data_IF_485655230625
#
_entry.id   IF_485655230625
#
_cell.length_a   1.000
_cell.length_b   1.000
_cell.length_c   1.000
_cell.angle_alpha   90.00
_cell.angle_beta   90.00
_cell.angle_gamma   90.00
#
_symmetry.space_group_name_H-M   'P 1'
#
loop_
_entity.id
_entity.type
_entity.pdbx_description
1 polymer ?
#
# COMPACT_ATOMS: atom_id res chain seq x y z
N UNK A 1 -0.04 21.91 -31.86
CA UNK A 1 0.46 20.52 -32.36
C UNK A 1 -0.03 19.90 -30.75
N UNK A 2 -1.59 19.90 -30.73
CA UNK A 2 -1.93 19.43 -29.57
C UNK A 2 -2.27 17.90 -29.19
N UNK A 3 -1.63 17.04 -28.64
CA UNK A 3 -1.87 15.79 -27.93
C UNK A 3 -3.22 15.60 -27.19
N UNK A 4 -4.18 14.74 -27.46
CA UNK A 4 -5.14 14.68 -27.08
C UNK A 4 -4.95 13.31 -26.69
N UNK A 5 -5.12 13.40 -25.33
CA UNK A 5 -4.36 11.54 -24.27
C UNK A 5 -5.97 11.10 -24.29
N UNK A 6 -6.44 10.19 -25.01
CA UNK A 6 -7.35 9.51 -24.96
C UNK A 6 -6.77 8.25 -24.08
N UNK A 7 -6.98 8.60 -22.62
CA UNK A 7 -6.35 7.66 -21.79
C UNK A 7 -6.52 8.17 -20.19
N UNK A 8 -6.77 7.29 -19.59
CA UNK A 8 -6.64 8.09 -18.13
C UNK A 8 -5.22 8.45 -17.57
N UNK A 9 -5.29 9.80 -17.05
CA UNK A 9 -4.26 10.57 -16.17
C UNK A 9 -4.15 10.25 -14.49
N UNK A 10 -3.09 10.19 -14.01
CA UNK A 10 -2.65 10.07 -12.76
C UNK A 10 -2.60 11.58 -12.33
N UNK A 11 -3.58 11.73 -11.61
CA UNK A 11 -4.05 13.77 -11.47
C UNK A 11 -2.65 13.68 -9.77
N UNK A 12 -2.54 12.64 -9.24
CA UNK A 12 -2.09 13.53 -7.72
C UNK A 12 -1.01 14.24 -7.43
N UNK A 13 0.11 13.83 -8.26
CA UNK A 13 1.60 15.02 -8.52
C UNK A 13 1.23 15.69 -9.87
N UNK A 14 0.36 15.63 -10.26
CA UNK A 14 0.24 17.00 -11.40
C UNK A 14 -0.60 17.95 -11.03
N UNK A 15 0.11 19.36 -10.98
CA UNK A 15 -0.39 20.34 -10.46
C UNK A 15 -1.00 21.23 -11.90
N UNK A 16 -1.35 22.37 -10.97
CA UNK A 16 -1.35 23.35 -12.50
C UNK A 16 -0.58 24.77 -12.11
N UNK A 17 0.09 25.35 -12.96
CA UNK A 17 0.81 26.37 -13.05
C UNK A 17 -0.19 27.72 -12.01
N UNK A 18 0.16 28.65 -11.71
CA UNK A 18 -0.56 29.77 -10.80
C UNK A 18 -1.21 30.43 -12.52
N UNK A 19 -1.03 30.20 -13.70
CA UNK A 19 -1.83 30.44 -15.26
C UNK A 19 -3.36 29.21 -15.27
N UNK A 20 -2.86 28.54 -14.36
CA UNK A 20 -4.20 27.79 -15.03
C UNK A 20 -3.52 26.41 -15.58
N UNK A 21 -2.14 26.42 -16.49
CA UNK A 21 -2.13 25.52 -17.40
C UNK A 21 -1.30 24.52 -16.59
N UNK A 22 -1.43 23.01 -17.35
CA UNK A 22 -0.58 21.78 -16.60
C UNK A 22 0.69 21.70 -16.43
N UNK A 23 1.31 21.56 -14.90
CA UNK A 23 3.12 21.34 -15.08
C UNK A 23 3.39 20.33 -16.04
N UNK A 24 4.74 20.50 -17.08
CA UNK A 24 5.12 20.04 -17.40
C UNK A 24 6.36 18.75 -16.31
N UNK A 25 6.64 18.15 -16.86
CA UNK A 25 7.99 17.33 -15.72
C UNK A 25 8.83 17.80 -15.40
N UNK A 26 9.69 18.49 -16.25
CA UNK A 26 10.11 19.84 -15.83
C UNK A 26 9.94 20.76 -14.51
N UNK A 27 8.88 21.06 -14.28
CA UNK A 27 8.24 21.81 -13.37
C UNK A 27 7.51 21.35 -12.54
N UNK A 28 8.38 19.65 -12.29
CA UNK A 28 7.53 18.96 -10.78
C UNK A 28 7.82 19.44 -9.63
N UNK A 29 7.47 20.40 -9.07
CA UNK A 29 7.60 20.77 -7.78
C UNK A 29 6.13 20.57 -6.84
N UNK A 30 5.94 19.77 -7.48
CA UNK A 30 4.80 19.31 -6.04
C UNK A 30 5.35 18.09 -5.08
N UNK A 31 4.60 18.90 -3.46
CA UNK A 31 5.24 18.25 -2.28
C UNK A 31 4.80 16.91 -2.06
N UNK A 32 5.67 16.18 -1.66
CA UNK A 32 5.63 14.77 -2.05
C UNK A 32 4.50 14.32 -0.88
N UNK A 33 3.50 13.76 -0.74
CA UNK A 33 2.75 13.40 0.47
C UNK A 33 3.21 12.31 1.18
N UNK A 34 3.30 12.55 2.19
CA UNK A 34 3.69 11.67 3.60
C UNK A 34 2.30 11.46 4.23
N UNK A 35 1.16 12.07 4.50
CA UNK A 35 -0.23 11.85 5.02
C UNK A 35 -0.77 13.09 4.33
N UNK A 36 -2.11 12.26 4.88
CA UNK A 36 -3.29 13.09 4.55
C UNK A 36 -4.74 12.82 5.07
N UNK A 37 -5.66 13.73 5.07
CA UNK A 37 -6.85 13.17 6.10
C UNK A 37 -7.75 12.26 5.74
N UNK A 38 -7.77 11.21 4.31
CA UNK A 38 -8.67 10.18 4.29
C UNK A 38 -7.48 9.05 4.75
N UNK A 39 -6.32 9.28 4.54
CA UNK A 39 -5.35 7.81 4.93
C UNK A 39 -5.84 7.97 6.73
N UNK A 40 -5.46 8.63 7.27
CA UNK A 40 -5.73 9.18 8.73
C UNK A 40 -7.45 8.09 9.22
N UNK A 41 -8.18 8.97 8.88
CA UNK A 41 -10.02 8.01 8.28
C UNK A 41 -9.29 6.57 7.91
N UNK A 42 -8.82 5.71 7.19
CA UNK A 42 -8.54 4.66 7.10
C UNK A 42 -7.95 3.86 7.61
N UNK A 43 -6.64 4.52 8.84
CA UNK A 43 -5.81 4.32 10.03
C UNK A 43 -6.71 3.83 10.76
N UNK A 44 -7.46 4.55 11.31
CA UNK A 44 -8.96 4.42 12.23
C UNK A 44 -9.77 3.78 11.97
N UNK A 45 -10.54 3.62 10.74
CA UNK A 45 -11.37 2.06 10.24
C UNK A 45 -10.22 0.83 11.07
N UNK A 46 -8.83 0.85 10.20
CA UNK A 46 -8.34 -0.61 10.39
C UNK A 46 -8.55 -0.53 12.09
N UNK A 47 -7.86 0.23 12.92
CA UNK A 47 -7.62 0.00 14.63
C UNK A 47 -8.78 0.02 14.82
N UNK A 48 -10.28 0.02 14.53
CA UNK A 48 -11.63 -0.12 14.93
C UNK A 48 -11.70 -1.96 14.53
N UNK A 49 -11.45 -1.56 13.40
CA UNK A 49 -11.74 -3.57 13.16
C UNK A 49 -10.87 -4.44 13.65
N UNK A 50 -9.76 -4.33 13.87
CA UNK A 50 -8.78 -4.92 14.97
C UNK A 50 -9.20 -4.91 16.61
N UNK A 51 -10.25 -4.35 16.91
CA UNK A 51 -10.93 -4.05 17.75
C UNK A 51 -12.30 -5.04 17.88
N UNK A 52 -12.85 -5.68 17.55
CA UNK A 52 -13.50 -6.64 16.56
C UNK A 52 -14.92 -6.31 17.28
N UNK A 53 -15.19 -5.32 18.24
CA UNK A 53 -17.14 -5.54 18.34
C UNK A 53 -18.12 -4.93 17.04
N UNK A 54 -18.94 -5.69 17.49
CA UNK A 54 -19.71 -4.96 15.69
C UNK A 54 -20.19 -3.39 15.81
N UNK A 55 -20.16 -2.33 17.22
CA UNK A 55 -20.10 -1.58 17.22
C UNK A 55 -18.99 -0.56 16.63
N UNK A 56 -17.60 -1.44 17.02
CA UNK A 56 -16.44 -0.68 16.12
C UNK A 56 -16.23 -1.10 14.18
N UNK A 57 -16.77 -2.53 14.32
CA UNK A 57 -17.23 -2.70 13.10
C UNK A 57 -17.90 -1.74 11.98
N UNK A 58 -19.03 -1.38 12.49
CA UNK A 58 -19.89 -0.17 12.19
C UNK A 58 -19.51 1.26 12.35
N UNK A 59 -18.15 1.36 12.69
CA UNK A 59 -17.75 2.81 13.04
C UNK A 59 -16.78 2.74 11.95
N UNK A 60 -16.04 1.66 12.04
CA UNK A 60 -14.99 1.39 10.79
C UNK A 60 -15.60 1.43 9.24
N UNK A 61 -16.66 0.56 9.55
CA UNK A 61 -17.15 0.95 7.83
C UNK A 61 -17.75 2.36 7.51
N UNK A 62 -18.58 3.62 8.30
CA UNK A 62 -18.67 4.48 8.60
C UNK A 62 -17.87 5.35 7.97
N UNK A 63 -16.24 5.16 8.63
CA UNK A 63 -15.39 5.74 8.09
C UNK A 63 -14.93 5.47 6.69
N UNK A 64 -14.95 4.58 5.99
CA UNK A 64 -14.48 3.64 4.58
C UNK A 64 -15.28 4.64 3.83
N UNK A 65 -16.69 4.27 4.09
CA UNK A 65 -18.05 4.52 3.20
C UNK A 65 -17.79 6.40 3.26
N UNK A 66 -17.15 7.31 4.39
CA UNK A 66 -17.05 8.76 3.82
C UNK A 66 -15.61 8.93 2.98
N UNK A 67 -14.81 8.56 3.16
CA UNK A 67 -13.61 8.35 1.49
C UNK A 67 -14.10 8.01 0.80
N UNK A 68 -15.04 6.89 0.42
CA UNK A 68 -15.73 6.59 -1.01
C UNK A 68 -16.95 7.86 -1.47
N UNK A 69 -17.96 8.23 -0.21
CA UNK A 69 -18.43 8.92 -0.92
C UNK A 69 -17.81 10.25 -1.42
N UNK A 70 -16.95 10.74 -0.78
CA UNK A 70 -16.50 12.02 -1.10
C UNK A 70 -15.58 11.55 -2.81
N UNK A 71 -15.08 10.44 -3.40
CA UNK A 71 -14.80 10.10 -4.44
C UNK A 71 -16.10 10.03 -5.76
N UNK A 72 -16.85 9.82 -5.11
CA UNK A 72 -18.44 9.49 -5.77
C UNK A 72 -18.23 8.51 -5.88
N UNK A 73 -17.76 6.79 -5.41
CA UNK A 73 -17.55 5.89 -5.66
C UNK A 73 -18.22 5.02 -4.77
N UNK A 74 -19.47 5.00 -4.29
CA UNK A 74 -20.46 4.63 -3.91
C UNK A 74 -22.00 3.78 -4.60
N UNK A 75 -21.46 3.67 -6.27
CA UNK A 75 -22.35 3.17 -6.87
C UNK A 75 -21.29 1.50 -7.02
N UNK A 76 -20.20 1.66 -7.20
CA UNK A 76 -19.56 0.78 -7.79
C UNK A 76 -19.22 -0.83 -6.51
N UNK A 77 -19.35 -0.78 -5.91
CA UNK A 77 -20.21 -2.22 -4.62
C UNK A 77 -20.82 -2.64 -4.62
N UNK A 78 -20.64 -4.09 -4.52
CA UNK A 78 -21.72 -4.57 -4.14
C UNK A 78 -21.85 -5.24 -2.51
N UNK A 79 -20.90 -5.08 -1.87
CA UNK A 79 -20.46 -5.25 -0.72
C UNK A 79 -21.30 -4.64 -0.04
N UNK A 80 -22.55 -5.08 0.71
CA UNK A 80 -23.61 -4.66 2.00
C UNK A 80 -23.30 -5.09 3.03
N UNK A 81 -22.80 -3.92 3.88
CA UNK A 81 -22.65 -4.45 5.40
C UNK A 81 -23.52 -3.88 6.16
N UNK A 82 -24.76 -3.97 6.32
CA UNK A 82 -25.86 -3.24 6.53
C UNK A 82 -26.44 -4.01 7.95
N UNK A 83 -25.81 -5.28 7.45
CA UNK A 83 -25.99 -6.15 9.12
C UNK A 83 -25.10 -6.57 9.60
N UNK A 84 -24.89 -7.43 10.17
CA UNK A 84 -23.83 -8.30 11.25
C UNK A 84 -22.66 -8.44 10.20
N UNK A 85 -21.50 -7.44 10.51
CA UNK A 85 -20.04 -7.38 9.59
C UNK A 85 -19.47 -8.88 10.15
N UNK A 86 -18.57 -9.04 8.82
CA UNK A 86 -17.83 -9.50 9.53
C UNK A 86 -16.05 -8.71 9.53
N UNK A 87 -15.69 -8.84 10.53
CA UNK A 87 -14.16 -8.16 10.35
C UNK A 87 -12.94 -8.71 9.62
N UNK A 88 -13.17 -9.87 8.51
CA UNK A 88 -12.15 -10.16 7.97
C UNK A 88 -12.62 -9.71 6.42
N UNK A 89 -13.92 -9.53 6.25
CA UNK A 89 -15.01 -9.05 5.11
C UNK A 89 -14.25 -7.32 4.87
N UNK A 90 -14.74 -6.78 6.30
CA UNK A 90 -14.68 -5.51 6.10
C UNK A 90 -12.92 -5.25 6.19
N UNK A 91 -11.79 -6.07 6.77
CA UNK A 91 -10.52 -5.26 6.51
C UNK A 91 -9.89 -5.30 4.90
N UNK A 92 -10.08 -6.96 4.15
CA UNK A 92 -10.47 -7.07 2.98
C UNK A 92 -10.85 -5.38 1.93
N UNK A 93 -11.82 -5.39 2.28
CA UNK A 93 -13.14 -4.13 1.84
C UNK A 93 -11.65 -2.88 2.15
N UNK A 94 -11.31 -2.50 3.10
CA UNK A 94 -10.74 -1.66 3.96
C UNK A 94 -9.22 -1.68 3.01
N UNK A 95 -8.71 -2.82 2.98
CA UNK A 95 -7.51 -2.70 1.61
C UNK A 95 -7.37 -2.12 0.74
N UNK A 96 -8.75 -2.95 0.21
CA UNK A 96 -8.82 -2.82 -1.38
C UNK A 96 -9.36 -0.85 -1.02
N UNK A 97 -9.77 -0.28 -0.46
CA UNK A 97 -9.74 0.81 -0.46
C UNK A 97 -8.82 1.94 -0.05
N UNK A 98 -7.93 1.27 0.63
CA UNK A 98 -6.77 1.79 0.83
C UNK A 98 -6.10 1.83 -0.64
N UNK A 99 -6.18 0.39 -1.77
CA UNK A 99 -4.94 0.58 -2.73
C UNK A 99 -5.71 1.61 -3.40
N UNK A 100 -6.93 2.18 -3.60
CA UNK A 100 -8.01 2.85 -4.49
C UNK A 100 -7.26 4.27 -4.54
N UNK A 101 -7.59 4.83 -2.62
CA UNK A 101 -7.09 6.15 -2.30
C UNK A 101 -5.68 6.78 -2.34
N UNK A 102 -4.94 5.56 -2.21
CA UNK A 102 -4.12 6.18 -1.56
C UNK A 102 -2.25 5.63 -3.00
N UNK A 103 -3.37 5.07 -4.31
CA UNK A 103 -2.69 4.78 -5.35
C UNK A 103 -1.39 5.62 -5.93
N UNK A 104 -0.34 5.24 -6.23
CA UNK A 104 0.50 6.10 -6.43
C UNK A 104 1.34 7.03 -5.26
N UNK A 105 1.05 6.53 -3.75
CA UNK A 105 1.35 7.54 -2.80
C UNK A 105 2.78 6.44 -1.76
N UNK A 106 2.82 5.40 -2.70
CA UNK A 106 4.13 4.29 -1.85
C UNK A 106 3.70 3.44 -0.64
N UNK A 107 2.03 3.53 -0.39
CA UNK A 107 1.65 2.95 1.07
C UNK A 107 1.05 1.59 0.26
N UNK A 108 1.14 1.16 -0.84
CA UNK A 108 0.16 -0.33 -0.45
C UNK A 108 1.41 -1.75 -0.25
N UNK A 109 2.60 -1.30 -0.68
CA UNK A 109 3.15 -2.53 -0.09
C UNK A 109 3.41 -2.63 1.27
N UNK A 110 3.60 -1.54 2.11
CA UNK A 110 3.36 -1.00 3.67
C UNK A 110 2.06 -2.03 4.05
N UNK A 111 1.07 -1.71 3.91
CA UNK A 111 -0.63 -2.10 3.84
C UNK A 111 -0.11 -3.75 3.61
N UNK A 112 0.09 -4.58 2.60
CA UNK A 112 -0.19 -5.52 2.48
C UNK A 112 0.39 -6.48 3.08
N UNK A 113 1.86 -5.58 3.45
CA UNK A 113 2.82 -6.77 4.17
C UNK A 113 2.25 -6.61 5.66
N UNK A 114 1.55 -5.19 6.75
CA UNK A 114 1.62 -5.16 7.57
C UNK A 114 -0.22 -6.21 7.83
N UNK A 115 -0.80 -6.44 6.67
CA UNK A 115 -2.03 -7.21 7.17
C UNK A 115 -1.58 -8.42 6.38
N UNK A 116 -0.98 -9.24 6.28
CA UNK A 116 -0.10 -10.36 5.94
C UNK A 116 0.54 -10.61 7.21
N UNK A 117 1.59 -9.73 7.33
CA UNK A 117 2.16 -9.79 8.96
C UNK A 117 1.35 -10.80 10.09
N UNK A 118 -0.23 -9.87 10.01
CA UNK A 118 -0.82 -10.33 11.32
C UNK A 118 -0.90 -11.76 11.86
N UNK A 119 -1.28 -12.39 13.20
CA UNK A 119 -1.00 -13.48 13.61
C UNK A 119 -0.10 -14.51 13.16
N UNK A 120 1.03 -14.00 13.12
CA UNK A 120 2.03 -14.67 12.75
C UNK A 120 2.05 -15.62 11.41
N UNK A 121 1.65 -14.32 10.48
CA UNK A 121 1.73 -14.66 8.94
C UNK A 121 0.43 -15.41 8.81
N UNK A 122 -0.43 -15.16 9.23
CA UNK A 122 -1.89 -15.72 8.80
C UNK A 122 -2.98 -15.75 7.64
N UNK A 123 -2.25 -14.46 7.08
CA UNK A 123 -2.27 -14.19 5.76
C UNK A 123 -1.52 -13.38 4.95
N UNK A 124 -0.44 -14.51 4.86
CA UNK A 124 0.51 -14.59 4.02
C UNK A 124 0.38 -14.84 2.36
N UNK A 125 -0.57 -16.05 2.08
CA UNK A 125 -1.08 -15.72 0.80
C UNK A 125 -1.92 -14.79 -0.07
N UNK A 126 -2.28 -13.72 1.01
CA UNK A 126 -2.71 -12.62 0.20
C UNK A 126 -1.66 -12.02 -0.52
N UNK A 127 -0.71 -11.95 0.12
CA UNK A 127 0.69 -10.99 -0.40
C UNK A 127 1.61 -12.00 -1.46
N UNK A 128 1.78 -13.05 -1.31
CA UNK A 128 2.07 -14.22 -2.71
C UNK A 128 1.19 -13.89 -3.40
N UNK A 129 -0.68 -13.79 -3.49
CA UNK A 129 -1.32 -13.89 -4.82
C UNK A 129 -0.67 -12.48 -5.34
N UNK A 130 -0.83 -11.61 -5.00
CA UNK A 130 -0.59 -10.06 -5.45
C UNK A 130 0.80 -9.83 -6.34
N UNK A 131 1.99 -10.95 -5.28
CA UNK A 131 3.26 -10.45 -5.81
C UNK A 131 3.44 -11.88 -7.41
N UNK A 132 2.39 -13.08 -6.92
CA UNK A 132 2.99 -14.02 -8.01
C UNK A 132 1.95 -13.75 -9.38
N UNK A 133 0.82 -13.11 -9.02
CA UNK A 133 -0.47 -12.19 -10.62
C UNK A 133 0.36 -11.35 -11.11
N UNK A 134 1.06 -10.65 -10.38
CA UNK A 134 1.90 -9.34 -10.98
C UNK A 134 2.80 -9.72 -11.55
N UNK A 135 3.65 -10.94 -11.34
CA UNK A 135 4.85 -11.73 -11.65
C UNK A 135 5.15 -11.62 -13.50
N UNK A 136 6.38 -11.23 -14.02
CA UNK A 136 6.14 -11.91 -15.39
C UNK A 136 6.42 -13.29 -15.64
N UNK A 137 6.26 -13.72 -16.66
CA UNK A 137 6.09 -15.34 -17.31
C UNK A 137 7.41 -15.82 -16.80
N UNK A 138 7.59 -16.75 -16.11
CA UNK A 138 8.75 -17.24 -15.69
C UNK A 138 9.69 -17.33 -14.50
N UNK A 139 8.84 -15.73 -14.05
CA UNK A 139 9.63 -15.30 -12.47
C UNK A 139 9.06 -15.90 -11.10
N UNK A 140 7.35 -16.67 -11.43
CA UNK A 140 6.47 -16.63 -10.63
C UNK A 140 7.90 -17.86 -9.44
N UNK A 141 8.36 -19.00 -9.53
CA UNK A 141 8.89 -19.85 -8.83
C UNK A 141 10.29 -19.12 -7.81
N UNK A 142 10.59 -17.83 -8.69
CA UNK A 142 11.63 -17.10 -7.85
C UNK A 142 11.02 -16.03 -6.86
N UNK A 143 10.05 -15.70 -7.26
CA UNK A 143 9.37 -14.69 -6.23
C UNK A 143 8.61 -15.35 -5.51
N UNK A 144 8.10 -16.89 -5.17
CA UNK A 144 7.20 -17.16 -4.61
C UNK A 144 8.81 -17.72 -3.50
N UNK A 145 9.66 -18.35 -4.23
CA UNK A 145 11.09 -18.55 -2.77
C UNK A 145 11.56 -17.62 -2.10
N UNK A 146 11.91 -16.53 -2.99
CA UNK A 146 11.85 -14.77 -2.26
C UNK A 146 11.43 -14.93 -1.13
N UNK A 147 9.90 -14.44 -1.73
CA UNK A 147 8.89 -14.24 -0.68
C UNK A 147 8.54 -15.36 0.39
N UNK A 148 8.45 -16.13 0.08
CA UNK A 148 8.83 -16.99 1.12
C UNK A 148 9.74 -16.97 2.40
N UNK A 149 10.85 -16.53 1.94
CA UNK A 149 11.60 -15.90 3.40
C UNK A 149 11.34 -14.63 3.66
N UNK A 150 10.52 -14.58 4.92
CA UNK A 150 10.06 -13.47 6.10
C UNK A 150 10.72 -12.35 5.85
N UNK A 151 12.50 -12.44 5.52
CA UNK A 151 13.76 -11.40 5.68
C UNK A 151 13.74 -10.83 4.49
N UNK A 152 13.39 -11.52 3.48
CA UNK A 152 12.90 -10.61 1.72
C UNK A 152 12.15 -9.40 1.85
N UNK A 153 11.13 -9.70 3.21
CA UNK A 153 9.93 -8.28 2.98
C UNK A 153 10.88 -7.29 3.23
N UNK A 154 11.63 -6.54 3.65
CA UNK A 154 12.38 -5.70 4.05
C UNK A 154 13.42 -5.53 3.42
N UNK A 155 13.76 -3.66 3.46
CA UNK A 155 14.69 -3.78 1.94
C UNK A 155 15.98 -4.16 2.95
N UNK A 156 17.12 -3.76 1.89
CA UNK A 156 18.32 -4.15 2.02
C UNK A 156 19.00 -2.46 2.69
N UNK A 157 19.97 -2.49 3.60
CA UNK A 157 20.41 -0.93 4.39
C UNK A 157 21.49 -0.56 3.21
N UNK A 158 21.45 0.38 2.17
CA UNK A 158 22.29 0.93 1.37
C UNK A 158 23.78 0.74 1.72
N UNK A 159 24.76 -0.06 0.66
CA UNK A 159 25.84 -0.16 0.88
C UNK A 159 26.81 1.07 1.89
N UNK A 160 26.34 2.37 1.27
CA UNK A 160 27.15 3.86 1.71
C UNK A 160 26.99 3.86 2.83
N UNK A 161 25.59 3.41 3.72
CA UNK A 161 25.04 3.89 5.00
C UNK A 161 25.97 2.50 5.55
N UNK A 162 26.52 1.33 5.19
CA UNK A 162 26.96 0.48 5.91
C UNK A 162 28.18 0.84 5.78
N UNK A 163 28.92 1.61 5.21
CA UNK A 163 30.18 2.09 5.03
C UNK A 163 30.34 3.50 5.93
N UNK A 164 29.63 4.01 5.68
CA UNK A 164 29.39 5.22 6.89
C UNK A 164 29.49 4.80 8.38
N UNK A 165 28.45 4.19 8.61
CA UNK A 165 27.89 4.21 10.17
C UNK A 165 28.62 1.88 10.61
N UNK A 166 29.57 1.63 10.69
CA UNK A 166 30.11 0.33 11.14
C UNK A 166 29.29 -0.23 12.16
N UNK A 167 27.73 0.60 12.97
CA UNK A 167 27.43 0.08 13.83
C UNK A 167 26.00 -0.98 13.24
N UNK A 168 25.42 -0.57 11.64
CA UNK A 168 24.75 -0.94 11.34
C UNK A 168 25.02 -2.47 10.91
N UNK A 169 24.03 -3.35 10.88
CA UNK A 169 23.94 -4.76 10.94
C UNK A 169 22.99 -4.36 9.57
N UNK A 170 23.11 -5.52 7.97
CA UNK A 170 22.27 -5.60 7.17
C UNK A 170 21.65 -6.88 7.63
N UNK A 171 20.47 -6.70 7.10
CA UNK A 171 19.39 -7.52 6.80
C UNK A 171 19.80 -8.73 6.13
N UNK A 172 20.22 -9.90 6.72
CA UNK A 172 20.36 -11.20 6.66
C UNK A 172 20.06 -12.27 5.30
N UNK A 173 18.73 -11.26 4.68
CA UNK A 173 18.30 -11.87 3.62
C UNK A 173 19.37 -11.59 2.45
N UNK A 174 19.95 -10.25 2.76
CA UNK A 174 21.06 -9.89 1.66
C UNK A 174 22.69 -9.86 1.82
N UNK A 175 23.06 -10.65 3.42
CA UNK A 175 24.21 -10.74 3.09
C UNK A 175 24.87 -11.86 2.26
N UNK A 176 25.61 -11.32 1.22
CA UNK A 176 26.37 -12.18 0.68
C UNK A 176 27.54 -13.14 1.20
N UNK A 177 28.01 -13.88 0.88
CA UNK A 177 28.92 -14.73 1.48
C UNK A 177 30.27 -14.49 1.86
N UNK A 178 30.34 -13.07 1.26
CA UNK A 178 31.93 -12.46 1.55
C UNK A 178 31.41 -11.34 2.46
N UNK A 179 30.56 -10.74 3.49
CA UNK A 179 30.86 -10.13 4.06
C UNK A 179 30.87 -10.89 5.65
N UNK A 180 31.06 -11.95 5.88
CA UNK A 180 30.91 -13.37 7.18
C UNK A 180 32.46 -13.36 7.19
N UNK A 181 33.64 -12.45 6.79
CA UNK A 181 34.30 -12.68 7.81
C UNK A 181 35.02 -10.98 7.58
N UNK A 182 34.56 -10.99 9.20
CA UNK A 182 35.70 -10.27 10.35
C UNK A 182 35.16 -10.64 11.84
#
# INVERSE_FOLDING_TARGET
>A
NGYSYQGTIIWKYMALTRQGTARTSQQSYANWIFYRYPEILLMKAEALIQKGTQADLQAAYALIMQVRSRANALESDETDFSGIINADELEQFLLDERARELMFEGKRWYDVLRFARRNNYAKIDYLMDLALNSAPTGKQQSLQSKYGDHRSHYWPIHDDELKSNQSLVQNTFYETSTTIKK
#
